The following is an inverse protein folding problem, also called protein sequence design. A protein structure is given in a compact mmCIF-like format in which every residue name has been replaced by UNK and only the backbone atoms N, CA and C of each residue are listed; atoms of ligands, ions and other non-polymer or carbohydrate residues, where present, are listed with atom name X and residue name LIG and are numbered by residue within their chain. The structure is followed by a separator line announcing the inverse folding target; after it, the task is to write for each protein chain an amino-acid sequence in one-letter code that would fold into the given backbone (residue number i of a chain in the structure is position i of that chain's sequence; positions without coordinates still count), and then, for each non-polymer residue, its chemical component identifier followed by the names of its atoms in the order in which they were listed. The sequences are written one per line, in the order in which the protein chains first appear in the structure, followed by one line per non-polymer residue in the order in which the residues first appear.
data_IF_679912058814
#
_entry.id   IF_679912058814
#
_cell.length_a   1.000
_cell.length_b   1.000
_cell.length_c   1.000
_cell.angle_alpha   90.00
_cell.angle_beta   90.00
_cell.angle_gamma   90.00
#
_symmetry.space_group_name_H-M   'P 1'
#
loop_
_entity.id
_entity.type
_entity.pdbx_description
1 polymer ?
#
# COMPACT_ATOMS: atom_id res chain seq x y z
N UNK A 1 -1.58 22.25 14.62
CA UNK A 1 -2.81 22.70 13.74
C UNK A 1 -2.11 23.86 12.70
N UNK A 2 -1.90 23.10 11.05
CA UNK A 2 -1.39 24.09 10.52
C UNK A 2 -2.39 24.64 9.32
N UNK A 3 -2.68 26.47 9.93
CA UNK A 3 -3.86 26.63 8.96
C UNK A 3 -3.21 27.04 7.66
N UNK A 4 -3.56 26.72 6.72
CA UNK A 4 -3.67 26.77 4.91
C UNK A 4 -3.70 28.42 4.91
N UNK A 5 -2.68 29.66 5.31
CA UNK A 5 -3.23 30.81 4.41
C UNK A 5 -2.48 31.02 2.76
N UNK A 6 -3.04 31.31 2.18
CA UNK A 6 -3.24 31.60 0.30
C UNK A 6 -3.06 33.17 0.70
N UNK A 7 -1.73 33.43 0.21
CA UNK A 7 -2.09 35.25 0.28
C UNK A 7 -3.29 35.69 -1.43
N UNK A 8 -4.14 36.71 -1.33
CA UNK A 8 -4.94 36.82 -2.31
C UNK A 8 -4.86 36.67 -3.75
N UNK A 9 -3.54 36.83 -4.36
CA UNK A 9 -3.44 36.69 -5.79
C UNK A 9 -2.72 35.09 -6.17
N UNK A 10 -2.25 34.56 -5.81
CA UNK A 10 -1.47 33.34 -5.74
C UNK A 10 -2.42 32.14 -6.92
N UNK A 11 -2.33 31.98 -7.51
CA UNK A 11 -2.28 30.45 -8.52
C UNK A 11 -1.40 29.48 -7.69
N UNK A 12 -2.71 28.62 -7.04
CA UNK A 12 -2.77 27.41 -6.39
C UNK A 12 -2.86 26.14 -6.99
N UNK A 13 -2.24 24.61 -6.11
CA UNK A 13 -2.41 23.75 -6.41
C UNK A 13 -2.75 23.04 -4.68
N UNK A 14 -3.92 22.48 -4.20
CA UNK A 14 -3.27 21.57 -3.06
C UNK A 14 -3.67 20.39 -3.18
N UNK A 15 -2.57 19.42 -2.90
CA UNK A 15 -3.22 17.87 -2.86
C UNK A 15 -3.56 17.56 -1.11
N UNK A 16 -4.61 17.08 -1.29
CA UNK A 16 -5.16 16.71 0.30
C UNK A 16 -5.40 15.16 0.13
N UNK A 17 -4.63 14.76 0.64
CA UNK A 17 -4.54 12.76 0.33
C UNK A 17 -5.23 12.30 1.57
N UNK A 18 -5.50 11.15 1.60
CA UNK A 18 -6.54 10.21 1.96
C UNK A 18 -7.18 11.19 3.43
N UNK A 19 -7.83 11.90 2.46
CA UNK A 19 -9.29 12.71 3.42
C UNK A 19 -10.07 11.13 4.22
N UNK A 20 -10.22 11.74 5.28
CA UNK A 20 -11.17 10.69 5.78
C UNK A 20 -13.20 11.48 5.54
N UNK A 21 -13.22 12.78 6.02
CA UNK A 21 -14.30 12.88 6.20
C UNK A 21 -14.50 14.56 5.60
N UNK A 22 -15.39 15.06 5.45
CA UNK A 22 -15.47 16.50 4.92
C UNK A 22 -15.51 17.03 6.16
N UNK A 23 -15.46 17.38 7.51
CA UNK A 23 -15.27 17.79 8.73
C UNK A 23 -13.37 18.11 9.28
N UNK A 24 -12.96 17.12 8.26
CA UNK A 24 -11.33 17.12 8.36
C UNK A 24 -10.70 18.21 6.93
N UNK A 25 -11.24 18.04 5.71
CA UNK A 25 -11.48 19.09 4.71
C UNK A 25 -11.77 20.10 5.34
N UNK A 26 -12.49 20.61 5.84
CA UNK A 26 -13.37 21.73 5.66
C UNK A 26 -12.29 22.98 6.53
N UNK A 27 -11.72 22.25 8.23
CA UNK A 27 -10.63 22.89 8.79
C UNK A 27 -9.63 23.10 8.01
N UNK A 28 -9.17 22.33 7.08
CA UNK A 28 -7.98 23.04 6.40
C UNK A 28 -8.03 23.45 5.17
N UNK A 29 -9.11 24.04 4.70
CA UNK A 29 -9.77 24.35 3.48
C UNK A 29 -9.34 25.70 3.62
N UNK A 30 -8.59 26.39 2.43
CA UNK A 30 -7.88 27.24 2.43
C UNK A 30 -9.30 28.71 2.48
N UNK A 31 -8.44 29.49 3.26
CA UNK A 31 -9.96 30.79 3.67
C UNK A 31 -9.73 31.81 2.35
N UNK A 32 -10.69 31.99 1.26
CA UNK A 32 -10.70 32.93 0.82
C UNK A 32 -9.72 33.24 -0.72
N UNK A 33 -10.95 33.50 -1.71
CA UNK A 33 -10.77 34.18 -2.79
C UNK A 33 -9.56 33.90 -4.19
N UNK A 34 -8.85 32.99 -3.97
CA UNK A 34 -7.78 32.62 -4.78
C UNK A 34 -8.27 31.76 -6.23
N UNK A 35 -7.73 31.89 -7.47
CA UNK A 35 -8.03 31.10 -8.33
C UNK A 35 -7.22 29.66 -8.12
N UNK A 36 -7.46 28.70 -7.93
CA UNK A 36 -6.67 27.18 -7.69
C UNK A 36 -7.36 26.12 -7.61
N UNK A 37 -6.95 25.04 -7.52
CA UNK A 37 -6.94 23.91 -7.71
C UNK A 37 -7.03 23.38 -6.61
N UNK A 38 -8.32 22.10 -6.59
CA UNK A 38 -7.97 20.94 -4.89
C UNK A 38 -7.56 19.77 -6.22
N UNK A 39 -6.72 18.88 -5.70
CA UNK A 39 -7.27 17.49 -5.74
C UNK A 39 -7.47 16.71 -4.30
N UNK A 40 -8.20 16.14 -4.32
CA UNK A 40 -8.40 15.29 -3.22
C UNK A 40 -8.37 13.62 -3.75
N UNK A 41 -7.72 12.81 -2.77
CA UNK A 41 -7.51 11.70 -2.49
C UNK A 41 -8.25 10.67 -1.17
N UNK A 42 -9.38 10.06 -1.67
CA UNK A 42 -10.36 9.83 -0.80
C UNK A 42 -10.89 7.95 -0.93
N UNK A 43 -11.12 7.73 0.23
CA UNK A 43 -12.16 6.25 0.23
C UNK A 43 -13.25 6.46 0.22
N UNK A 44 -13.66 7.75 0.52
CA UNK A 44 -15.01 8.28 0.96
C UNK A 44 -15.79 8.58 -0.24
N UNK A 45 -16.57 7.72 -0.52
CA UNK A 45 -17.18 8.19 -1.96
C UNK A 45 -18.23 9.79 -1.98
N UNK A 46 -18.41 10.01 -0.63
CA UNK A 46 -19.75 10.70 -0.24
C UNK A 46 -18.68 12.66 -0.44
N UNK A 47 -17.32 12.50 -0.72
CA UNK A 47 -16.53 13.17 -0.78
C UNK A 47 -16.65 13.74 -2.26
N UNK A 48 -16.86 13.03 -3.25
CA UNK A 48 -17.55 12.92 -4.77
C UNK A 48 -18.21 13.45 -5.19
N UNK A 49 -18.68 14.34 -4.28
CA UNK A 49 -20.09 14.99 -4.88
C UNK A 49 -19.97 16.32 -4.02
N UNK A 50 -19.41 16.79 -2.96
CA UNK A 50 -19.15 18.12 -2.44
C UNK A 50 -17.71 17.76 -1.31
N UNK A 51 -17.03 18.57 -1.66
CA UNK A 51 -16.75 19.70 -2.05
C UNK A 51 -16.45 19.87 -3.69
N UNK A 52 -16.19 18.38 -4.55
CA UNK A 52 -15.23 18.34 -5.47
C UNK A 52 -16.23 18.90 -7.20
N UNK A 53 -15.94 19.28 -7.96
CA UNK A 53 -16.49 19.81 -9.02
C UNK A 53 -16.44 18.35 -9.97
N UNK A 54 -15.63 17.83 -9.79
CA UNK A 54 -15.07 15.82 -11.12
C UNK A 54 -14.66 15.22 -9.48
N UNK A 55 -15.23 14.04 -9.60
CA UNK A 55 -14.98 12.91 -9.17
C UNK A 55 -14.67 11.93 -10.25
N UNK A 56 -12.93 11.23 -10.03
CA UNK A 56 -12.85 10.22 -10.58
C UNK A 56 -12.33 8.65 -9.39
N UNK A 57 -13.23 7.89 -9.97
CA UNK A 57 -13.33 6.80 -9.52
C UNK A 57 -12.06 6.10 -9.75
N UNK A 58 -10.65 5.26 -9.18
CA UNK A 58 -9.81 4.68 -9.39
C UNK A 58 -10.43 3.34 -9.64
N UNK A 59 -10.09 2.81 -11.13
CA UNK A 59 -11.00 1.68 -10.89
C UNK A 59 -9.24 0.46 -10.44
N UNK A 60 -9.62 -0.82 -10.10
CA UNK A 60 -8.77 -2.10 -10.33
C UNK A 60 -8.50 -2.08 -12.22
N UNK A 61 -7.34 -2.54 -11.98
CA UNK A 61 -6.70 -3.43 -13.31
C UNK A 61 -7.98 -4.39 -14.03
N UNK A 62 -7.90 -4.51 -15.14
CA UNK A 62 -8.33 -5.50 -15.90
C UNK A 62 -7.58 -6.75 -15.90
N UNK A 63 -8.19 -7.85 -16.31
CA UNK A 63 -7.13 -9.11 -16.21
C UNK A 63 -5.68 -8.93 -17.20
N UNK A 64 -5.95 -8.02 -18.50
CA UNK A 64 -5.05 -7.69 -19.75
C UNK A 64 -4.00 -7.03 -19.09
N UNK A 65 -4.49 -5.52 -18.25
CA UNK A 65 -3.64 -4.51 -17.95
C UNK A 65 -2.78 -5.01 -16.59
N UNK A 66 -3.51 -5.76 -15.64
CA UNK A 66 -3.15 -6.45 -14.61
C UNK A 66 -1.85 -7.33 -14.82
N UNK A 67 -2.20 -8.45 -16.14
CA UNK A 67 -0.94 -8.81 -16.82
C UNK A 67 0.19 -7.94 -17.26
N UNK A 68 -0.09 -7.60 -17.94
CA UNK A 68 0.89 -6.46 -18.80
C UNK A 68 2.08 -5.60 -17.31
N UNK A 69 0.79 -5.18 -16.35
CA UNK A 69 1.77 -4.94 -15.15
C UNK A 69 3.08 -5.72 -14.45
N UNK A 70 2.76 -6.91 -14.12
CA UNK A 70 2.91 -7.82 -13.79
C UNK A 70 4.30 -8.03 -14.55
N UNK A 71 4.62 -8.74 -16.06
CA UNK A 71 5.53 -8.39 -16.69
C UNK A 71 6.37 -7.08 -16.76
N UNK A 72 5.87 -5.93 -16.96
CA UNK A 72 6.19 -4.75 -16.82
C UNK A 72 7.03 -4.11 -15.49
N UNK A 73 6.80 -4.95 -14.41
CA UNK A 73 7.14 -5.01 -13.03
C UNK A 73 8.61 -6.24 -12.98
N UNK A 74 8.22 -7.08 -13.51
CA UNK A 74 9.70 -7.92 -13.72
C UNK A 74 10.73 -8.04 -14.87
N UNK A 75 10.47 -6.88 -15.98
CA UNK A 75 10.84 -6.55 -17.06
C UNK A 75 12.65 -6.51 -16.78
N UNK A 76 13.02 -5.97 -15.46
CA UNK A 76 14.21 -5.21 -15.37
C UNK A 76 15.11 -6.71 -14.57
N UNK A 77 14.33 -7.72 -14.31
CA UNK A 77 15.09 -8.58 -13.60
C UNK A 77 14.82 -10.11 -14.03
N UNK A 78 13.97 -10.30 -15.48
CA UNK A 78 13.92 -11.50 -16.25
C UNK A 78 14.70 -11.35 -17.61
N UNK A 79 14.88 -12.53 -18.40
CA UNK A 79 14.96 -11.88 -19.66
C UNK A 79 13.52 -12.08 -20.58
N UNK A 80 13.37 -10.97 -21.67
CA UNK A 80 12.19 -11.12 -22.23
C UNK A 80 11.52 -12.37 -23.47
N UNK A 81 12.19 -13.32 -23.51
CA UNK A 81 11.78 -14.45 -23.78
C UNK A 81 10.84 -15.21 -22.41
N UNK A 82 12.06 -15.78 -21.39
CA UNK A 82 11.14 -16.13 -20.44
C UNK A 82 9.90 -15.52 -19.60
N UNK A 83 10.08 -14.12 -20.05
CA UNK A 83 8.47 -13.18 -20.04
C UNK A 83 7.37 -13.49 -20.52
N UNK A 84 7.68 -13.77 -21.90
CA UNK A 84 7.00 -14.07 -23.21
C UNK A 84 6.04 -15.44 -22.80
N UNK A 85 6.62 -16.39 -22.53
CA UNK A 85 6.41 -17.96 -22.17
C UNK A 85 5.48 -17.68 -20.91
N UNK A 86 5.48 -16.67 -19.93
CA UNK A 86 4.68 -17.00 -18.98
C UNK A 86 3.31 -15.82 -18.96
N UNK A 87 3.24 -15.22 -19.81
CA UNK A 87 1.78 -14.13 -20.33
C UNK A 87 0.93 -14.67 -19.89
N UNK A 88 0.53 -16.19 -20.10
CA UNK A 88 -0.98 -16.92 -19.67
C UNK A 88 -0.63 -17.05 -18.26
N UNK A 89 0.68 -17.11 -17.35
CA UNK A 89 0.05 -17.25 -15.78
C UNK A 89 0.15 -15.95 -15.72
N UNK A 90 0.46 -15.17 -15.99
CA UNK A 90 0.89 -13.42 -15.34
C UNK A 90 -0.98 -13.50 -15.67
N UNK A 91 -1.79 -13.75 -16.80
CA UNK A 91 -3.73 -13.52 -16.76
C UNK A 91 -3.72 -14.06 -15.95
N UNK A 92 -3.43 -15.27 -14.98
CA UNK A 92 -3.82 -16.41 -14.47
C UNK A 92 -3.54 -15.52 -12.88
N UNK A 93 -2.63 -14.88 -12.58
CA UNK A 93 -1.79 -14.24 -11.66
C UNK A 93 -2.90 -13.04 -11.12
N UNK A 94 -3.04 -12.27 -12.22
CA UNK A 94 -4.12 -10.87 -12.30
C UNK A 94 -5.41 -10.91 -12.07
N UNK A 95 -6.36 -11.84 -12.33
CA UNK A 95 -7.26 -12.24 -11.78
C UNK A 95 -7.23 -12.81 -10.61
N UNK A 96 -6.53 -14.05 -9.99
CA UNK A 96 -6.67 -13.92 -8.34
C UNK A 96 -6.37 -12.89 -7.43
N UNK A 97 -5.27 -12.47 -8.03
CA UNK A 97 -4.87 -10.59 -7.31
C UNK A 97 -6.31 -9.56 -7.45
N UNK A 98 -7.70 -9.93 -8.21
CA UNK A 98 -8.28 -9.13 -8.58
C UNK A 98 -8.24 -7.97 -9.43
N UNK A 99 -7.05 -7.70 -9.80
CA UNK A 99 -6.14 -6.48 -10.50
C UNK A 99 -5.83 -5.00 -9.51
N UNK A 100 -5.85 -5.28 -8.28
CA UNK A 100 -5.47 -4.58 -7.07
C UNK A 100 -3.60 -4.09 -7.56
N UNK A 101 -3.77 -3.15 -8.21
CA UNK A 101 -2.14 -2.09 -8.35
C UNK A 101 -1.06 -2.75 -6.88
N UNK A 102 -1.46 -2.49 -6.29
CA UNK A 102 -0.72 -3.25 -4.80
C UNK A 102 -0.32 -4.54 -4.34
N UNK A 103 -1.33 -5.64 -4.42
CA UNK A 103 -1.00 -6.70 -4.73
C UNK A 103 -0.44 -7.11 -5.29
N UNK A 104 -0.68 -6.37 -7.35
CA UNK A 104 0.71 -7.14 -8.30
C UNK A 104 2.01 -6.73 -7.65
N UNK A 105 1.69 -5.17 -7.70
CA UNK A 105 3.71 -5.06 -6.79
C UNK A 105 4.13 -5.99 -5.71
N UNK A 106 3.25 -6.27 -4.96
CA UNK A 106 3.83 -6.96 -3.96
C UNK A 106 4.10 -8.39 -3.94
N UNK A 107 3.43 -9.02 -5.38
CA UNK A 107 3.42 -10.28 -5.92
C UNK A 107 4.55 -10.39 -6.70
N UNK A 108 5.09 -9.18 -7.61
CA UNK A 108 5.80 -9.56 -8.58
C UNK A 108 7.69 -9.18 -7.38
N UNK A 109 7.03 -8.24 -6.48
CA UNK A 109 8.47 -8.45 -5.64
C UNK A 109 8.78 -9.50 -5.10
N UNK A 110 7.62 -10.56 -4.56
CA UNK A 110 8.03 -11.69 -4.17
C UNK A 110 8.67 -12.67 -5.05
N UNK A 111 8.27 -12.66 -6.31
CA UNK A 111 8.57 -13.74 -7.40
C UNK A 111 10.31 -13.18 -7.85
N UNK A 112 10.02 -11.79 -7.41
CA UNK A 112 11.65 -11.32 -7.96
C UNK A 112 12.73 -12.02 -6.52
N UNK A 113 12.32 -11.79 -5.34
CA UNK A 113 12.61 -11.69 -4.18
C UNK A 113 13.67 -13.68 -3.79
N UNK A 114 12.31 -14.53 -4.12
CA UNK A 114 12.50 -15.45 -4.10
C UNK A 114 12.91 -16.83 -5.29
N UNK A 115 13.36 -15.48 -6.56
CA UNK A 115 13.43 -16.41 -7.39
C UNK A 115 12.28 -17.72 -8.05
N UNK A 116 11.36 -17.02 -8.12
CA UNK A 116 9.96 -17.43 -8.38
C UNK A 116 9.82 -17.64 -9.88
N UNK A 117 9.00 -18.06 -10.44
CA UNK A 117 8.47 -18.01 -12.45
C UNK A 117 7.06 -17.20 -11.58
N UNK A 118 6.59 -17.12 -12.58
CA UNK A 118 4.93 -16.56 -12.42
C UNK A 118 3.89 -17.92 -12.16
N UNK A 119 4.16 -18.69 -13.29
CA UNK A 119 3.32 -20.06 -12.81
C UNK A 119 3.76 -20.78 -11.35
N UNK A 120 4.88 -20.50 -10.89
CA UNK A 120 4.71 -20.91 -9.50
C UNK A 120 4.23 -20.25 -8.05
N UNK A 121 4.16 -18.70 -8.42
CA UNK A 121 3.21 -18.72 -7.49
C UNK A 121 2.07 -18.28 -7.95
N UNK A 122 1.18 -18.70 -9.09
CA UNK A 122 0.06 -19.05 -9.14
C UNK A 122 -0.49 -20.51 -8.60
N UNK A 123 0.44 -21.10 -8.43
CA UNK A 123 0.61 -23.02 -8.09
C UNK A 123 0.35 -22.42 -6.46
N UNK A 124 1.58 -21.64 -5.61
CA UNK A 124 1.01 -21.63 -4.16
C UNK A 124 -0.53 -20.58 -4.08
N UNK A 125 -0.78 -19.97 -4.52
CA UNK A 125 -1.88 -19.05 -4.33
C UNK A 125 -3.34 -19.89 -4.39
N UNK A 126 -3.58 -21.34 -5.47
CA UNK A 126 -4.06 -22.26 -5.74
C UNK A 126 -4.24 -23.02 -4.23
N UNK A 127 -2.83 -23.69 -3.41
CA UNK A 127 -2.55 -24.14 -2.40
C UNK A 127 -2.94 -23.45 -0.93
N UNK A 128 -3.20 -22.17 -1.21
CA UNK A 128 -3.72 -20.96 -0.06
C UNK A 128 -5.20 -21.61 0.26
N UNK A 129 -4.91 -21.81 2.16
CA UNK A 129 -5.89 -22.12 2.25
C UNK A 129 -7.46 -21.04 2.39
N UNK A 130 -8.73 -21.68 2.55
CA UNK A 130 -10.17 -20.83 1.74
C UNK A 130 -10.11 -19.16 2.16
N UNK A 131 -9.25 -18.38 2.93
CA UNK A 131 -9.40 -17.15 3.01
C UNK A 131 -8.85 -15.90 2.03
N UNK A 132 -10.27 -16.37 1.25
CA UNK A 132 -10.19 -15.64 -0.55
C UNK A 132 -9.30 -16.06 -1.35
N UNK A 133 -9.86 -17.20 -1.99
CA UNK A 133 -9.01 -17.98 -3.42
C UNK A 133 -8.65 -16.40 -4.43
N UNK A 134 -9.11 -15.69 -4.41
CA UNK A 134 -9.33 -14.49 -4.95
C UNK A 134 -9.06 -13.44 -3.93
N UNK A 135 -7.98 -12.06 -4.62
CA UNK A 135 -8.05 -11.29 -3.87
C UNK A 135 -6.98 -10.88 -3.13
N UNK A 136 -6.78 -10.25 -1.71
CA UNK A 136 -5.61 -9.81 -1.36
C UNK A 136 -5.24 -10.68 0.24
N UNK A 137 -5.98 -11.52 0.26
CA UNK A 137 -5.79 -12.18 1.26
C UNK A 137 -4.51 -13.27 1.47
N UNK A 138 -4.40 -13.79 0.87
CA UNK A 138 -3.29 -14.48 0.01
C UNK A 138 -2.17 -13.52 0.00
N UNK A 139 -1.92 -12.64 -0.48
CA UNK A 139 -0.76 -11.72 -0.73
C UNK A 139 -0.21 -11.18 0.75
N UNK A 140 -1.22 -11.01 1.87
CA UNK A 140 -0.20 -10.82 3.15
C UNK A 140 0.39 -12.02 3.35
N UNK A 141 -0.41 -13.57 3.89
CA UNK A 141 0.05 -14.52 4.02
C UNK A 141 1.71 -14.89 3.32
N UNK A 142 1.49 -14.75 1.91
CA UNK A 142 2.67 -15.17 1.52
C UNK A 142 3.44 -14.30 1.83
N UNK A 143 3.42 -12.73 1.80
CA UNK A 143 4.58 -11.54 2.26
C UNK A 143 5.11 -12.16 3.81
N UNK A 144 3.99 -12.00 4.40
CA UNK A 144 4.66 -12.92 5.96
C UNK A 144 5.04 -14.04 6.57
N UNK A 145 4.85 -14.89 5.24
CA UNK A 145 5.76 -16.45 5.76
C UNK A 145 6.93 -16.44 6.55
N UNK A 146 7.84 -15.52 6.33
CA UNK A 146 9.10 -15.62 6.59
C UNK A 146 9.21 -14.38 7.89
N UNK A 147 8.39 -13.95 8.26
CA UNK A 147 7.89 -13.12 9.26
C UNK A 147 9.04 -14.19 10.92
N UNK A 148 10.29 -13.66 11.42
CA UNK A 148 10.74 -14.24 12.49
C UNK A 148 9.31 -13.72 13.53
N UNK A 149 9.65 -14.83 14.74
CA UNK A 149 8.37 -14.98 16.06
C UNK A 149 8.62 -13.08 16.99
N UNK A 150 9.52 -12.67 16.85
CA UNK A 150 10.21 -11.22 16.98
C UNK A 150 9.14 -10.08 16.37
N UNK A 151 9.29 -10.27 14.51
CA UNK A 151 9.19 -9.76 13.93
C UNK A 151 7.38 -9.43 13.47
N UNK A 152 7.13 -10.53 13.56
CA UNK A 152 5.63 -11.23 13.87
C UNK A 152 5.20 -10.25 14.72
N UNK A 153 5.06 -10.31 16.00
CA UNK A 153 4.44 -10.21 17.27
C UNK A 153 5.21 -8.52 17.22
N UNK A 154 5.65 -7.95 16.97
CA UNK A 154 6.02 -6.65 16.08
C UNK A 154 4.49 -5.92 15.47
N UNK A 155 4.61 -6.88 14.23
CA UNK A 155 3.68 -6.51 13.48
C UNK A 155 2.05 -6.82 13.76
N UNK A 156 1.58 -7.55 14.98
CA UNK A 156 0.91 -7.88 15.65
C UNK A 156 0.35 -6.56 16.11
N UNK A 157 1.12 -6.17 17.17
CA UNK A 157 0.90 -5.08 18.04
C UNK A 157 0.88 -3.18 17.17
N UNK A 158 1.59 -3.36 15.91
CA UNK A 158 1.31 -2.32 15.15
C UNK A 158 -0.28 -2.07 14.33
N UNK A 159 -0.57 -3.68 14.14
CA UNK A 159 -1.65 -3.91 13.63
C UNK A 159 -3.16 -3.16 14.20
N UNK A 160 -2.68 -3.43 15.54
CA UNK A 160 -3.76 -2.33 16.76
C UNK A 160 -3.56 -1.56 16.97
N UNK A 161 -2.88 -0.58 16.21
CA UNK A 161 -2.67 0.67 16.79
C UNK A 161 -3.42 1.32 15.27
N UNK A 162 -3.77 2.54 15.48
CA UNK A 162 -3.94 3.85 14.17
C UNK A 162 -3.38 3.79 12.98
N UNK A 163 -4.04 3.49 11.91
CA UNK A 163 -3.06 3.38 10.56
C UNK A 163 -2.10 4.39 10.53
N UNK A 164 -2.51 5.96 10.66
CA UNK A 164 -1.78 6.91 10.35
C UNK A 164 -0.58 7.77 11.50
N UNK A 165 -1.22 7.37 12.52
CA UNK A 165 -0.14 7.73 13.66
C UNK A 165 -0.03 6.69 15.06
N UNK A 166 1.22 6.06 14.40
CA UNK A 166 1.80 4.86 15.50
C UNK A 166 2.63 6.14 15.97
N UNK A 167 2.73 6.80 17.33
CA UNK A 167 3.54 7.28 18.17
C UNK A 167 4.81 6.80 18.37
N UNK A 168 5.85 7.46 18.11
CA UNK A 168 7.51 7.25 18.05
C UNK A 168 7.73 6.84 18.88
N UNK A 169 7.28 7.21 20.46
CA UNK A 169 7.58 6.66 21.51
C UNK A 169 7.11 5.23 22.21
N UNK A 170 6.10 4.90 21.14
CA UNK A 170 5.70 3.24 21.60
C UNK A 170 7.55 2.37 21.34
N UNK A 171 7.98 2.60 20.21
CA UNK A 171 9.26 2.33 20.24
C UNK A 171 10.68 2.96 20.53
N UNK A 172 10.42 3.62 21.83
CA UNK A 172 11.05 3.92 22.55
C UNK A 172 11.70 3.53 23.88
N UNK A 173 12.61 3.00 24.53
CA UNK A 173 12.73 2.48 25.84
C UNK A 173 12.01 3.49 27.08
N UNK A 174 11.58 2.97 27.80
CA UNK A 174 10.86 3.90 29.08
C UNK A 174 12.04 4.80 29.96
N UNK A 175 13.18 3.91 29.62
CA UNK A 175 14.54 4.22 30.28
C UNK A 175 15.36 4.26 29.37
N UNK A 176 16.11 5.06 29.12
CA UNK A 176 17.59 5.44 27.90
C UNK A 176 18.28 4.17 28.55
N UNK A 177 18.62 3.16 27.62
CA UNK A 177 19.72 1.84 27.91
C UNK A 177 19.12 1.04 28.76
N UNK A 178 17.84 0.87 29.34
CA UNK A 178 16.95 -0.44 29.66
C UNK A 178 16.05 -0.88 28.54
N UNK A 179 16.42 -1.84 28.21
CA UNK A 179 15.49 -2.31 27.40
C UNK A 179 14.57 -3.38 28.51
N UNK A 180 13.66 -3.78 28.06
CA UNK A 180 12.74 -5.09 28.49
C UNK A 180 13.76 -6.13 28.14
N UNK A 181 13.97 -7.21 29.36
CA UNK A 181 14.56 -8.81 29.07
C UNK A 181 14.01 -9.00 28.11
N UNK A 182 13.09 -8.94 27.34
CA UNK A 182 12.25 -9.90 26.26
C UNK A 182 12.20 -9.10 25.03
N UNK A 183 13.12 -7.87 24.93
CA UNK A 183 13.21 -7.13 23.98
C UNK A 183 15.01 -7.17 23.76
N UNK A 184 15.63 -7.79 23.74
CA UNK A 184 17.32 -7.87 23.64
C UNK A 184 17.64 -7.30 22.00
N UNK A 185 16.70 -8.00 20.93
CA UNK A 185 16.91 -7.35 19.89
C UNK A 185 16.86 -6.34 19.61
N UNK A 186 15.68 -5.66 20.40
CA UNK A 186 16.06 -4.35 20.29
C UNK A 186 17.02 -3.30 20.43
N UNK A 187 18.23 -3.90 21.05
CA UNK A 187 19.51 -3.22 21.61
C UNK A 187 20.40 -3.13 20.46
N UNK A 188 20.34 -3.34 19.57
CA UNK A 188 21.05 -3.55 17.98
C UNK A 188 22.20 -2.25 18.05
N UNK A 189 23.48 -1.95 18.67
CA UNK A 189 24.42 -1.34 17.89
C UNK A 189 24.56 -1.39 16.64
N UNK A 190 24.35 -0.43 15.45
CA UNK A 190 24.51 -0.63 14.54
C UNK A 190 26.29 -0.37 14.18
N UNK A 191 26.84 -1.29 14.32
CA UNK A 191 28.14 -2.14 13.63
C UNK A 191 28.56 -1.49 11.83
#
# INVERSE_FOLDING_TARGET
MIQIQIIAEAKWLIVYDNVESFDVLVTHWPNLAANGHALITTRNTDLAWEPAEIGIEVETWDIDNGAKCIIHLLADHISADVLASQFNSALELSERLSGHALALDRMAAVIHKRGWTIGQLVEIYDRAPEFGQNGIGPVWQISFQNLSVNASSILAVISCCSADRIPEMLFQPGEPGKLATELPWCGDVLT
#
